data_IF_162887967587
#
_entry.id   IF_162887967587
#
_cell.length_a   1.000
_cell.length_b   1.000
_cell.length_c   1.000
_cell.angle_alpha   90.00
_cell.angle_beta   90.00
_cell.angle_gamma   90.00
#
_symmetry.space_group_name_H-M   'P 1'
#
loop_
_entity.id
_entity.type
_entity.pdbx_description
1 polymer ?
#
# COMPACT_ATOMS: atom_id res chain seq x y z
N UNK A 1 2.10 -37.22 49.77
CA UNK A 1 2.90 -37.40 48.65
C UNK A 1 2.35 -37.35 47.28
N UNK A 2 0.74 -37.67 47.58
CA UNK A 2 -0.20 -37.69 45.99
C UNK A 2 -0.07 -35.80 45.92
N UNK A 3 -0.83 -34.73 47.10
CA UNK A 3 -0.89 -33.81 46.54
C UNK A 3 0.09 -33.08 45.87
N UNK A 4 1.31 -33.16 46.54
CA UNK A 4 2.85 -32.54 45.72
C UNK A 4 3.17 -33.04 44.76
N UNK A 5 2.78 -34.36 44.46
CA UNK A 5 3.08 -34.99 42.89
C UNK A 5 1.89 -34.19 42.03
N UNK A 6 0.51 -34.01 42.22
CA UNK A 6 -0.66 -33.18 41.77
C UNK A 6 0.31 -31.91 41.23
N UNK A 7 0.82 -31.08 42.49
CA UNK A 7 0.90 -30.09 42.20
C UNK A 7 2.25 -30.12 40.91
N UNK A 8 2.93 -30.86 40.79
CA UNK A 8 4.45 -30.43 39.99
C UNK A 8 4.09 -31.20 38.60
N UNK A 9 2.92 -32.02 38.49
CA UNK A 9 2.19 -32.41 37.23
C UNK A 9 1.12 -31.03 36.71
N UNK A 10 0.84 -30.47 37.53
CA UNK A 10 0.16 -29.31 36.93
C UNK A 10 0.72 -27.81 36.89
N UNK A 11 2.23 -27.79 36.98
CA UNK A 11 3.03 -26.36 36.33
C UNK A 11 2.94 -26.55 34.97
N UNK A 12 2.82 -27.10 34.18
CA UNK A 12 3.19 -26.94 33.05
C UNK A 12 1.67 -26.55 32.57
N UNK A 13 0.69 -26.64 33.07
CA UNK A 13 -0.38 -25.84 32.63
C UNK A 13 -0.68 -24.74 33.24
N UNK A 14 -0.22 -24.13 34.13
CA UNK A 14 -0.21 -23.01 35.00
C UNK A 14 0.88 -22.13 34.25
N UNK A 15 2.04 -22.64 34.17
CA UNK A 15 2.52 -22.04 32.85
C UNK A 15 2.18 -21.55 31.52
N UNK A 16 1.53 -22.81 30.67
CA UNK A 16 0.70 -22.45 29.26
C UNK A 16 -0.43 -21.76 29.22
N UNK A 17 -1.28 -21.24 31.09
CA UNK A 17 -2.13 -20.24 30.73
C UNK A 17 -1.38 -19.06 31.25
N UNK A 18 -0.26 -19.15 32.13
CA UNK A 18 -0.06 -17.63 32.35
C UNK A 18 0.13 -16.77 31.28
N UNK A 19 1.26 -18.17 30.05
CA UNK A 19 1.72 -17.31 28.62
C UNK A 19 0.88 -16.78 27.68
N UNK A 20 -0.12 -18.05 27.72
CA UNK A 20 -1.42 -17.47 26.78
C UNK A 20 -2.53 -16.11 27.57
N UNK A 21 -2.17 -16.25 28.73
CA UNK A 21 -3.31 -14.76 29.26
C UNK A 21 -2.01 -13.40 29.04
N UNK A 22 -0.70 -13.85 28.86
CA UNK A 22 0.61 -12.67 28.20
C UNK A 22 0.01 -12.26 26.64
N UNK A 23 0.20 -13.20 26.25
CA UNK A 23 0.08 -13.29 24.47
C UNK A 23 -1.44 -12.67 24.34
N UNK A 24 -2.71 -13.07 24.79
CA UNK A 24 -3.89 -12.11 24.75
C UNK A 24 -3.77 -11.19 25.01
N UNK A 25 -3.39 -10.40 26.10
CA UNK A 25 -3.14 -8.77 25.82
C UNK A 25 -2.21 -7.88 25.24
N UNK A 26 -1.05 -8.90 25.07
CA UNK A 26 -0.33 -8.43 24.01
C UNK A 26 -0.70 -7.93 22.25
N UNK A 27 -2.08 -9.34 21.63
CA UNK A 27 -2.61 -9.23 20.86
C UNK A 27 -3.65 -8.06 20.76
N UNK A 28 -4.44 -7.77 21.91
CA UNK A 28 -5.42 -5.96 22.18
C UNK A 28 -4.75 -5.01 22.20
N UNK A 29 -3.22 -5.34 22.89
CA UNK A 29 -2.88 -4.14 22.67
C UNK A 29 -2.29 -3.29 21.31
N UNK A 30 -2.31 -4.20 20.51
CA UNK A 30 -1.53 -4.18 19.03
C UNK A 30 -3.27 -3.64 18.26
N UNK A 31 -3.81 -4.41 18.53
CA UNK A 31 -5.68 -4.56 17.94
C UNK A 31 -6.13 -3.02 17.90
N UNK A 32 -5.51 -2.36 19.29
CA UNK A 32 -6.37 -1.04 19.93
C UNK A 32 -5.77 -0.12 19.03
N UNK A 33 -4.24 -0.46 18.96
CA UNK A 33 -3.01 0.62 18.44
C UNK A 33 -3.79 0.75 17.14
N UNK A 34 -3.90 -0.31 16.40
CA UNK A 34 -4.68 -0.08 14.88
C UNK A 34 -5.69 0.09 14.25
N UNK A 35 -6.54 0.16 15.45
CA UNK A 35 -7.89 0.65 15.27
C UNK A 35 -7.66 2.44 15.65
N UNK A 36 -6.98 2.85 16.37
CA UNK A 36 -6.74 4.10 16.73
C UNK A 36 -5.77 4.72 15.84
N UNK A 37 -5.09 4.05 14.73
CA UNK A 37 -4.10 4.12 13.44
C UNK A 37 -5.32 4.32 12.74
N UNK A 38 -6.11 3.60 12.08
CA UNK A 38 -7.39 3.20 11.14
C UNK A 38 -8.06 4.52 11.35
N UNK A 39 -8.95 4.74 12.68
CA UNK A 39 -9.15 5.70 12.75
C UNK A 39 -8.58 7.04 12.35
N UNK A 40 -7.63 7.50 12.99
CA UNK A 40 -6.66 8.38 12.26
C UNK A 40 -6.21 8.61 11.01
N UNK A 41 -5.96 7.82 10.09
CA UNK A 41 -5.82 7.75 8.77
C UNK A 41 -7.20 7.98 8.34
N UNK A 42 -7.72 7.39 8.58
CA UNK A 42 -9.06 7.86 7.80
C UNK A 42 -10.06 9.35 8.16
N UNK A 43 -9.64 9.67 9.53
CA UNK A 43 -10.07 11.00 10.04
C UNK A 43 -8.94 12.04 8.74
N UNK A 44 -7.54 11.56 8.63
CA UNK A 44 -6.54 12.66 8.11
C UNK A 44 -7.24 12.61 6.52
N UNK A 45 -7.02 11.41 5.96
CA UNK A 45 -7.67 11.22 4.28
C UNK A 45 -8.87 11.92 4.30
N UNK A 46 -10.01 12.30 5.19
CA UNK A 46 -11.10 12.95 4.93
C UNK A 46 -10.93 14.31 5.26
N UNK A 47 -10.03 14.40 6.09
CA UNK A 47 -9.90 16.05 6.43
C UNK A 47 -9.12 16.87 4.65
N UNK A 48 -7.95 15.87 4.64
CA UNK A 48 -7.14 16.15 3.40
C UNK A 48 -7.62 16.31 2.26
N UNK A 49 -8.76 15.23 1.75
CA UNK A 49 -9.55 15.54 0.82
C UNK A 49 -10.87 16.44 1.06
N UNK A 50 -11.00 16.72 1.95
CA UNK A 50 -12.02 18.13 2.24
C UNK A 50 -11.26 19.41 1.92
N UNK A 51 -10.19 19.61 2.06
CA UNK A 51 -9.22 20.73 2.09
C UNK A 51 -9.23 20.85 0.56
N UNK A 52 -8.99 19.78 -0.09
CA UNK A 52 -8.55 19.79 -1.86
C UNK A 52 -9.63 20.36 -2.38
N UNK A 53 -11.09 18.85 -1.74
CA UNK A 53 -12.07 19.54 -2.48
C UNK A 53 -12.52 21.21 -2.34
N UNK A 54 -12.84 21.87 -0.88
CA UNK A 54 -12.69 23.09 -0.63
C UNK A 54 -12.27 24.15 -1.02
N UNK A 55 -10.66 24.13 -1.46
CA UNK A 55 -9.54 24.98 -2.54
C UNK A 55 -10.36 24.56 -3.91
N UNK A 56 -10.59 23.16 -4.40
CA UNK A 56 -11.21 22.95 -6.20
C UNK A 56 -12.20 23.31 -6.33
N UNK A 57 -13.33 23.64 -5.06
CA UNK A 57 -14.34 24.45 -5.35
C UNK A 57 -14.28 25.62 -5.59
N UNK A 58 -13.36 26.69 -4.88
CA UNK A 58 -13.11 28.01 -5.03
C UNK A 58 -12.64 28.07 -6.46
N UNK A 59 -12.24 27.76 -7.27
CA UNK A 59 -11.56 27.99 -8.40
C UNK A 59 -12.56 27.36 -9.47
N UNK A 60 -13.70 27.34 -9.64
CA UNK A 60 -14.58 26.65 -10.70
C UNK A 60 -15.54 27.19 -12.11
N UNK A 61 -15.42 27.07 -12.86
CA UNK A 61 -15.15 25.43 -13.44
C UNK A 61 -13.83 25.06 -13.20
N UNK A 62 -13.26 23.60 -12.81
CA UNK A 62 -12.23 23.10 -13.27
C UNK A 62 -12.24 22.73 -14.90
N UNK A 63 -10.82 22.64 -14.99
CA UNK A 63 -10.71 22.07 -16.37
C UNK A 63 -11.04 20.78 -16.32
N UNK A 64 -11.71 20.04 -17.30
CA UNK A 64 -12.14 18.77 -17.75
C UNK A 64 -11.34 17.38 -16.98
N UNK A 65 -9.86 17.42 -16.77
CA UNK A 65 -8.34 16.71 -16.50
C UNK A 65 -8.45 16.38 -15.26
N UNK A 66 -8.97 17.60 -14.14
CA UNK A 66 -8.99 17.27 -12.71
C UNK A 66 -9.92 16.79 -11.99
N UNK A 67 -9.78 15.82 -11.03
CA UNK A 67 -10.35 15.06 -10.35
C UNK A 67 -11.55 14.30 -10.91
N UNK A 68 -11.26 14.13 -12.19
CA UNK A 68 -12.11 13.24 -12.97
C UNK A 68 -12.65 11.67 -12.79
N UNK A 69 -13.76 11.44 -12.29
CA UNK A 69 -14.23 9.90 -12.00
C UNK A 69 -15.36 9.27 -13.00
N UNK A 70 -15.22 8.41 -13.81
CA UNK A 70 -15.80 8.07 -14.52
C UNK A 70 -16.71 6.51 -14.47
N UNK A 71 -17.24 5.88 -14.08
CA UNK A 71 -17.37 4.68 -14.17
C UNK A 71 -18.28 3.89 -15.61
N UNK A 72 -18.77 4.88 -16.66
CA UNK A 72 -19.20 4.26 -17.99
C UNK A 72 -18.03 3.72 -18.30
N UNK A 73 -18.33 2.66 -19.43
CA UNK A 73 -17.51 1.88 -20.22
C UNK A 73 -16.50 0.79 -19.74
N UNK A 74 -16.47 0.53 -18.19
CA UNK A 74 -14.80 -0.01 -17.96
C UNK A 74 -14.28 -0.60 -18.34
N UNK A 75 -14.76 -1.41 -19.25
CA UNK A 75 -14.10 -2.44 -20.76
C UNK A 75 -13.42 -1.90 -22.35
N UNK A 76 -14.11 -0.38 -21.92
CA UNK A 76 -13.65 0.16 -23.63
C UNK A 76 -12.46 -0.13 -23.88
N UNK A 77 -11.96 -0.19 -25.72
CA UNK A 77 -10.30 -0.66 -25.28
C UNK A 77 -9.66 0.73 -25.79
N UNK A 78 -10.36 1.95 -25.05
CA UNK A 78 -9.50 3.09 -25.64
C UNK A 78 -9.32 3.69 -24.42
N UNK A 79 -10.26 3.54 -23.70
CA UNK A 79 -10.34 4.74 -22.07
C UNK A 79 -11.15 3.62 -20.90
N UNK A 80 -11.38 2.64 -21.28
CA UNK A 80 -12.11 1.92 -19.95
C UNK A 80 -11.14 1.68 -18.74
N UNK A 81 -11.72 2.12 -17.96
CA UNK A 81 -11.10 2.27 -16.73
C UNK A 81 -10.16 0.87 -15.98
N UNK A 82 -11.25 0.28 -16.16
CA UNK A 82 -10.94 -1.30 -15.10
C UNK A 82 -10.13 -2.30 -16.40
N UNK A 83 -10.23 -2.13 -17.67
CA UNK A 83 -9.45 -2.76 -18.22
C UNK A 83 -7.86 -2.02 -18.80
N UNK A 84 -7.55 -0.71 -18.56
CA UNK A 84 -6.43 -0.16 -18.60
C UNK A 84 -6.25 -0.07 -16.82
N UNK A 85 -6.97 -0.44 -16.29
CA UNK A 85 -6.47 -1.16 -14.36
C UNK A 85 -5.75 -2.46 -15.02
N UNK A 86 -6.26 -3.12 -15.34
CA UNK A 86 -6.30 -4.79 -15.44
C UNK A 86 -4.70 -4.84 -16.14
N UNK A 87 -4.29 -3.97 -17.16
CA UNK A 87 -3.18 -3.90 -17.84
C UNK A 87 -2.27 -3.00 -17.24
N UNK A 88 -2.58 -1.95 -16.54
CA UNK A 88 -1.59 -1.19 -15.85
C UNK A 88 -1.00 -2.34 -14.70
N UNK A 89 -2.14 -3.03 -14.01
CA UNK A 89 -1.72 -3.84 -12.89
C UNK A 89 -0.55 -5.06 -13.77
N UNK A 90 -0.54 -6.01 -14.28
CA UNK A 90 -0.08 -6.72 -15.13
C UNK A 90 1.25 -5.71 -15.40
N UNK A 91 1.16 -5.11 -16.07
CA UNK A 91 2.61 -3.95 -16.62
C UNK A 91 2.94 -3.46 -15.39
N UNK A 92 2.77 -3.37 -14.09
CA UNK A 92 3.55 -2.91 -12.73
C UNK A 92 4.30 -3.79 -12.36
N UNK A 93 3.47 -5.08 -12.18
CA UNK A 93 3.83 -6.48 -11.81
C UNK A 93 6.00 -6.36 -12.60
N UNK A 94 5.75 -6.81 -13.95
CA UNK A 94 6.06 -6.88 -15.05
C UNK A 94 7.58 -6.06 -14.65
N UNK A 95 6.91 -4.64 -14.84
CA UNK A 95 7.99 -3.54 -14.52
C UNK A 95 8.63 -3.73 -13.17
N UNK A 96 8.46 -3.74 -12.05
CA UNK A 96 8.90 -3.93 -10.89
C UNK A 96 9.81 -5.19 -10.68
N UNK A 97 9.41 -6.45 -11.20
CA UNK A 97 10.47 -7.50 -11.48
C UNK A 97 11.36 -7.39 -12.29
N UNK A 98 11.36 -6.88 -13.38
CA UNK A 98 12.67 -6.31 -13.97
C UNK A 98 13.46 -5.44 -13.37
N UNK A 99 12.96 -4.23 -12.64
CA UNK A 99 13.79 -3.42 -12.09
C UNK A 99 14.36 -4.45 -10.69
N UNK A 100 14.10 -4.99 -10.27
CA UNK A 100 14.71 -6.03 -9.33
C UNK A 100 15.61 -6.48 -10.12
N UNK A 101 15.41 -7.41 -10.60
CA UNK A 101 16.60 -7.88 -11.59
C UNK A 101 18.12 -7.17 -12.56
N UNK A 102 17.43 -5.77 -12.64
CA UNK A 102 18.32 -4.78 -13.31
C UNK A 102 19.13 -4.34 -12.10
N UNK A 103 18.58 -3.75 -10.86
CA UNK A 103 19.61 -3.51 -9.40
C UNK A 103 20.24 -4.39 -9.03
N UNK A 104 19.65 -5.49 -9.31
CA UNK A 104 20.49 -6.53 -8.50
C UNK A 104 22.20 -6.78 -9.68
N UNK A 105 21.83 -6.74 -10.70
CA UNK A 105 23.13 -7.03 -11.77
C UNK A 105 23.82 -6.10 -11.60
N UNK A 106 23.29 -5.03 -11.13
CA UNK A 106 24.14 -3.60 -11.44
C UNK A 106 24.90 -3.13 -9.91
N UNK A 107 24.38 -3.22 -8.44
CA UNK A 107 25.00 -3.10 -7.35
C UNK A 107 25.78 -4.77 -6.83
N UNK A 108 25.44 -6.07 -7.52
CA UNK A 108 26.41 -6.85 -7.32
C UNK A 108 25.77 -7.47 -5.87
N UNK A 109 25.22 -6.75 -5.30
CA UNK A 109 24.75 -7.13 -4.37
C UNK A 109 23.03 -7.91 -4.50
N UNK A 110 22.40 -8.51 -3.81
CA UNK A 110 20.92 -8.44 -3.68
C UNK A 110 20.37 -7.15 -3.36
N UNK A 111 19.38 -6.56 -4.26
CA UNK A 111 18.77 -5.47 -3.59
C UNK A 111 18.52 -5.43 -2.04
N UNK A 112 18.47 -5.23 -1.15
CA UNK A 112 18.48 -4.94 -0.23
C UNK A 112 16.55 -4.99 -0.34
N UNK A 113 15.72 -5.59 -0.24
CA UNK A 113 14.72 -5.77 -0.53
C UNK A 113 13.70 -5.03 0.06
N UNK A 114 13.30 -4.02 -0.05
CA UNK A 114 11.90 -3.55 0.29
C UNK A 114 11.51 -3.99 2.23
N UNK A 115 12.32 -3.95 2.81
CA UNK A 115 11.81 -4.00 3.98
C UNK A 115 11.79 -2.53 5.11
N UNK A 116 12.22 -1.77 4.69
CA UNK A 116 11.96 -0.17 5.52
C UNK A 116 10.47 -0.20 6.33
N UNK A 117 9.57 0.05 5.36
CA UNK A 117 8.44 0.22 5.19
C UNK A 117 7.02 -1.21 5.77
N UNK A 118 7.79 -1.99 4.95
CA UNK A 118 7.27 -3.57 4.88
C UNK A 118 7.37 -4.28 6.55
N UNK A 119 8.80 -4.23 7.02
CA UNK A 119 9.05 -4.78 8.14
C UNK A 119 8.24 -3.83 9.17
N UNK A 120 8.12 -2.46 9.21
CA UNK A 120 7.50 -1.94 9.83
C UNK A 120 6.05 -2.57 10.30
N UNK A 121 5.60 -2.78 8.96
CA UNK A 121 4.05 -3.39 8.94
C UNK A 121 4.15 -5.46 9.57
N UNK A 122 5.36 -5.66 9.56
CA UNK A 122 5.25 -6.95 9.72
C UNK A 122 4.49 -7.44 10.75
N UNK A 123 4.83 -6.78 12.20
CA UNK A 123 4.50 -7.43 13.29
C UNK A 123 2.89 -7.40 12.78
N UNK A 124 2.24 -6.79 11.99
CA UNK A 124 0.94 -6.60 12.52
C UNK A 124 -0.17 -7.37 10.96
N UNK A 125 0.76 -7.95 10.65
CA UNK A 125 0.70 -8.88 9.61
C UNK A 125 -0.07 -10.55 9.75
N UNK A 126 -1.07 -10.91 9.43
CA UNK A 126 -1.04 -11.90 9.72
C UNK A 126 -1.73 -12.10 11.13
N UNK A 127 -1.37 -11.63 12.42
CA UNK A 127 -1.49 -11.52 13.79
C UNK A 127 -2.94 -11.92 14.02
N UNK A 128 -4.24 -10.85 13.39
CA UNK A 128 -5.46 -10.87 13.99
C UNK A 128 -6.69 -10.42 12.70
N UNK A 129 -7.27 -11.27 12.33
CA UNK A 129 -8.22 -11.15 11.04
C UNK A 129 -8.83 -9.29 11.13
N UNK A 130 -8.96 -8.60 12.53
CA UNK A 130 -8.68 -7.69 12.84
C UNK A 130 -7.76 -7.02 12.01
N UNK A 131 -6.40 -7.04 12.51
CA UNK A 131 -5.39 -6.77 12.02
C UNK A 131 -4.72 -6.36 10.74
N UNK A 132 -5.40 -7.47 9.91
CA UNK A 132 -5.41 -7.67 8.31
C UNK A 132 -6.75 -6.68 8.06
N UNK A 133 -7.85 -6.87 8.11
CA UNK A 133 -8.97 -5.80 7.89
C UNK A 133 -8.52 -3.97 8.00
N UNK A 134 -7.77 -3.85 9.13
CA UNK A 134 -7.45 -2.93 9.26
C UNK A 134 -6.50 -2.29 8.39
N UNK A 135 -5.35 -2.86 7.87
CA UNK A 135 -4.23 -2.76 7.09
C UNK A 135 -4.44 -2.33 6.32
N UNK A 136 -5.53 -3.51 5.50
CA UNK A 136 -5.93 -3.33 3.87
C UNK A 136 -6.99 -2.09 3.97
N UNK A 137 -8.08 -1.71 4.71
CA UNK A 137 -8.60 -0.41 4.80
C UNK A 137 -7.51 0.40 4.52
N UNK A 138 -6.49 0.86 5.66
CA UNK A 138 -5.55 1.96 5.64
C UNK A 138 -4.77 1.67 4.20
N UNK A 139 -4.17 0.61 4.10
CA UNK A 139 -3.06 0.53 3.02
C UNK A 139 -3.76 0.36 1.19
N UNK A 140 -5.00 -0.24 1.37
CA UNK A 140 -5.07 -0.78 0.33
C UNK A 140 -6.46 -0.01 -0.13
N UNK A 141 -7.05 1.06 0.78
CA UNK A 141 -8.17 1.90 0.25
C UNK A 141 -7.64 3.88 0.15
N UNK A 142 -7.94 3.75 1.68
CA UNK A 142 -7.31 5.25 2.41
C UNK A 142 -6.07 5.50 1.53
N UNK A 143 -5.17 5.22 1.11
CA UNK A 143 -3.70 5.24 0.93
C UNK A 143 -3.90 5.77 -0.76
N UNK A 144 -4.10 4.37 -1.60
CA UNK A 144 -4.86 4.57 -3.08
C UNK A 144 -5.27 5.97 -3.30
N UNK A 145 -6.34 5.96 -2.89
CA UNK A 145 -7.70 7.28 -2.81
C UNK A 145 -7.08 8.71 -2.34
N UNK A 146 -6.36 8.62 -1.62
CA UNK A 146 -5.49 9.93 -1.10
C UNK A 146 -4.45 10.32 -2.02
N UNK A 147 -3.83 9.68 -2.41
CA UNK A 147 -2.41 9.80 -2.99
C UNK A 147 -2.23 9.86 -4.80
N UNK A 148 -3.27 9.14 -5.42
CA UNK A 148 -3.76 9.63 -6.51
C UNK A 148 -4.32 10.39 -6.57
N UNK A 149 -5.43 10.99 -5.51
CA UNK A 149 -6.35 12.02 -5.83
C UNK A 149 -5.15 13.57 -5.83
N UNK A 150 -4.11 13.49 -4.87
CA UNK A 150 -3.20 14.38 -4.54
C UNK A 150 -2.22 14.20 -6.19
N UNK A 151 -1.31 12.96 -6.54
CA UNK A 151 -0.39 13.30 -7.39
C UNK A 151 -0.80 12.90 -8.36
N UNK A 152 -1.98 12.13 -9.05
CA UNK A 152 -2.50 11.98 -10.38
C UNK A 152 -3.42 13.42 -10.66
N UNK A 153 -4.97 13.47 -10.05
CA UNK A 153 -5.73 14.17 -9.63
C UNK A 153 -5.06 15.50 -9.86
N UNK A 154 -4.28 16.39 -9.25
CA UNK A 154 -3.87 17.56 -9.14
C UNK A 154 -2.55 17.86 -9.02
N UNK A 155 -1.50 17.05 -9.18
CA UNK A 155 -0.16 17.25 -9.26
C UNK A 155 0.44 17.03 -11.00
N UNK A 156 0.30 15.91 -11.22
CA UNK A 156 0.60 15.79 -12.90
C UNK A 156 -0.35 16.49 -13.59
N UNK A 157 -1.52 16.52 -13.33
CA UNK A 157 -2.27 17.17 -14.07
C UNK A 157 -2.06 18.91 -14.30
N UNK A 158 -1.68 19.43 -13.07
CA UNK A 158 -1.32 21.02 -13.02
C UNK A 158 0.51 20.76 -13.60
N UNK A 159 0.83 20.12 -13.82
CA UNK A 159 2.22 19.91 -14.48
C UNK A 159 2.09 19.94 -16.27
N UNK A 160 0.44 18.98 -16.45
CA UNK A 160 0.44 18.96 -18.22
C UNK A 160 0.56 20.33 -18.23
N UNK A 161 0.53 21.52 -17.94
CA UNK A 161 0.00 22.82 -18.19
C UNK A 161 1.29 23.51 -18.74
N UNK A 162 2.34 22.98 -18.19
CA UNK A 162 3.91 23.48 -18.58
C UNK A 162 4.54 22.96 -19.02
N UNK A 163 4.73 21.27 -19.05
CA UNK A 163 5.29 20.69 -19.48
C UNK A 163 4.49 19.20 -20.24
N UNK A 164 4.94 18.87 -21.95
CA UNK A 164 4.40 17.54 -22.41
C UNK A 164 3.84 16.51 -21.53
N UNK A 165 2.81 15.78 -21.75
CA UNK A 165 2.32 14.72 -20.65
C UNK A 165 3.32 13.79 -20.37
N UNK A 166 3.93 12.95 -21.26
CA UNK A 166 5.27 11.91 -20.76
C UNK A 166 5.87 12.80 -19.61
N UNK A 167 6.21 13.90 -19.47
CA UNK A 167 7.58 14.44 -19.10
C UNK A 167 6.93 14.92 -17.53
N UNK A 168 5.35 15.11 -17.92
CA UNK A 168 4.54 15.15 -16.03
C UNK A 168 4.17 13.79 -15.10
N UNK A 169 4.36 12.72 -16.33
CA UNK A 169 4.16 11.44 -15.51
C UNK A 169 5.59 10.92 -15.35
N UNK A 170 6.70 11.34 -15.69
CA UNK A 170 7.77 11.23 -15.21
C UNK A 170 8.47 12.29 -14.04
N UNK A 171 8.40 13.46 -13.67
CA UNK A 171 8.22 14.78 -12.74
C UNK A 171 7.47 13.49 -11.60
N UNK A 172 5.76 13.53 -11.95
CA UNK A 172 4.71 12.69 -10.83
C UNK A 172 5.78 11.42 -10.16
N UNK A 173 5.69 10.83 -11.08
CA UNK A 173 6.39 9.35 -10.50
C UNK A 173 7.92 9.59 -9.75
N UNK A 174 8.69 10.55 -9.67
CA UNK A 174 9.79 10.75 -8.89
C UNK A 174 9.39 11.42 -7.83
N UNK A 175 8.21 12.53 -7.83
CA UNK A 175 8.33 13.39 -6.72
C UNK A 175 7.17 12.12 -5.79
N UNK A 176 6.58 11.22 -6.04
CA UNK A 176 5.38 10.26 -5.58
C UNK A 176 6.73 9.36 -5.07
N UNK A 177 7.37 8.79 -5.38
CA UNK A 177 9.04 7.95 -4.93
C UNK A 177 9.60 8.35 -3.75
N UNK A 178 9.89 9.96 -3.79
CA UNK A 178 11.00 10.74 -3.11
C UNK A 178 9.98 10.57 -1.84
N UNK A 179 8.16 10.85 -1.76
CA UNK A 179 8.16 11.37 -0.79
C UNK A 179 7.35 10.65 0.29
N UNK A 180 8.15 8.93 -0.10
CA UNK A 180 7.81 7.78 0.60
C UNK A 180 8.91 7.79 2.03
N UNK A 181 9.92 8.57 1.43
CA UNK A 181 11.33 8.69 1.89
C UNK A 181 11.91 7.66 2.35
N UNK A 182 11.96 6.55 1.21
CA UNK A 182 12.51 5.07 1.17
C UNK A 182 13.57 5.07 -0.01
N UNK A 183 14.75 5.19 0.41
CA UNK A 183 15.28 5.65 -0.39
C UNK A 183 16.10 4.08 -1.48
N UNK A 184 16.08 2.90 -0.32
CA UNK A 184 16.18 1.75 -1.11
C UNK A 184 15.19 1.49 -2.09
N UNK A 185 13.63 1.82 -1.66
CA UNK A 185 12.41 1.29 -2.71
C UNK A 185 12.50 2.54 -4.00
N UNK A 186 13.06 3.46 -3.62
CA UNK A 186 12.67 4.38 -4.81
C UNK A 186 12.93 4.06 -6.44
N UNK A 187 13.40 2.96 -7.09
CA UNK A 187 13.21 2.30 -7.91
C UNK A 187 11.94 1.89 -8.57
N UNK A 188 11.68 1.08 -7.59
CA UNK A 188 10.50 0.48 -7.53
C UNK A 188 9.02 1.45 -7.23
N UNK A 189 9.01 2.20 -6.39
CA UNK A 189 7.93 3.02 -6.23
C UNK A 189 7.73 4.26 -7.32
N UNK A 190 9.30 4.31 -8.23
CA UNK A 190 9.09 5.10 -9.51
C UNK A 190 8.59 4.69 -10.37
N UNK A 191 8.85 3.05 -10.77
CA UNK A 191 8.28 2.53 -11.52
C UNK A 191 6.93 2.30 -11.50
N UNK A 192 6.37 1.69 -10.31
CA UNK A 192 5.09 1.69 -10.04
C UNK A 192 4.34 3.17 -10.14
N UNK A 193 4.90 4.42 -9.80
CA UNK A 193 4.32 5.75 -10.19
C UNK A 193 4.17 6.11 -11.19
N UNK A 194 5.08 5.84 -11.99
CA UNK A 194 5.25 5.70 -13.42
C UNK A 194 4.04 4.97 -14.07
N UNK A 195 3.60 3.58 -14.06
CA UNK A 195 2.87 2.94 -14.39
C UNK A 195 1.44 3.45 -13.76
N UNK A 196 1.49 4.13 -12.75
CA UNK A 196 -0.16 4.85 -12.37
C UNK A 196 -0.35 6.16 -13.27
N UNK A 197 0.60 6.52 -13.24
CA UNK A 197 1.02 8.16 -14.51
C UNK A 197 -0.04 7.88 -15.67
N UNK A 198 1.08 7.47 -16.23
CA UNK A 198 0.37 6.57 -17.86
C UNK A 198 -0.71 5.88 -17.72
N UNK A 199 -1.36 4.91 -16.63
CA UNK A 199 -2.55 4.62 -16.95
C UNK A 199 -3.46 5.80 -16.82
N UNK A 200 -3.33 6.67 -15.80
CA UNK A 200 -4.33 8.19 -15.89
C UNK A 200 -4.06 9.17 -16.74
N UNK A 201 -2.68 9.03 -17.30
CA UNK A 201 -2.71 9.93 -18.90
C UNK A 201 -3.09 9.16 -19.78
N UNK A 202 -3.67 7.78 -19.97
CA UNK A 202 -4.32 7.29 -20.95
C UNK A 202 -6.01 6.96 -20.73
N UNK A 203 -6.41 7.04 -19.88
CA UNK A 203 -7.78 6.84 -18.94
C UNK A 203 -8.76 8.41 -19.04
N UNK A 204 -7.71 9.56 -18.42
CA UNK A 204 -8.25 10.38 -17.57
C UNK A 204 -9.23 10.07 -16.68
N UNK A 205 -9.19 9.19 -15.94
CA UNK A 205 -10.07 8.77 -15.32
C UNK A 205 -9.24 8.21 -13.91
N UNK A 206 -9.55 8.91 -12.32
CA UNK A 206 -9.18 8.49 -11.03
C UNK A 206 -8.62 7.16 -11.08
N UNK A 207 -9.82 6.16 -10.90
CA UNK A 207 -10.61 5.14 -10.93
C UNK A 207 -9.72 3.58 -11.35
N UNK A 208 -9.02 4.27 -12.90
CA UNK A 208 -7.82 3.74 -12.95
C UNK A 208 -6.67 3.21 -12.25
N UNK A 209 -5.81 4.56 -11.80
CA UNK A 209 -4.62 4.35 -11.06
C UNK A 209 -4.95 4.28 -9.35
N UNK A 210 -6.45 4.35 -9.00
CA UNK A 210 -6.73 3.98 -7.80
C UNK A 210 -6.96 2.84 -7.42
N UNK A 211 -7.27 1.79 -8.53
CA UNK A 211 -7.60 0.70 -8.57
C UNK A 211 -6.14 0.16 -8.71
N UNK A 212 -5.44 0.42 -9.84
CA UNK A 212 -3.89 -0.35 -9.97
C UNK A 212 -3.22 -0.37 -8.64
N UNK A 213 -3.36 0.87 -7.72
CA UNK A 213 -2.05 1.02 -6.78
C UNK A 213 -2.92 0.23 -5.06
N UNK A 214 -4.48 0.27 -4.99
CA UNK A 214 -5.14 -0.74 -4.35
C UNK A 214 -4.65 -1.92 -4.26
N UNK A 215 -4.58 -2.77 -5.73
CA UNK A 215 -4.48 -4.10 -6.33
C UNK A 215 -3.03 -4.46 -5.49
N UNK A 216 -1.74 -3.50 -6.14
CA UNK A 216 -0.70 -3.51 -5.92
C UNK A 216 -0.60 -3.68 -4.17
N UNK A 217 -1.15 -2.98 -3.33
CA UNK A 217 -1.16 -2.54 -1.75
C UNK A 217 -1.50 -3.59 -1.17
N UNK A 218 -2.60 -4.15 -1.59
CA UNK A 218 -3.75 -5.31 -1.02
C UNK A 218 -3.39 -6.69 -1.76
N UNK A 219 -2.43 -6.61 -2.84
CA UNK A 219 -1.82 -8.04 -2.71
C UNK A 219 -0.90 -8.41 -2.39
N UNK A 220 0.33 -7.11 -2.16
CA UNK A 220 1.34 -7.48 -1.05
C UNK A 220 0.95 -7.97 -0.07
N UNK A 221 0.13 -7.03 0.72
CA UNK A 221 -0.32 -7.43 2.26
C UNK A 221 -0.80 -9.09 1.87
N UNK A 222 -1.46 -9.18 1.35
CA UNK A 222 -2.62 -10.43 1.33
C UNK A 222 -1.98 -11.71 0.85
N UNK A 223 -0.46 -11.58 0.41
CA UNK A 223 0.28 -12.64 -0.19
C UNK A 223 1.31 -12.63 1.42
N UNK A 224 1.79 -12.00 1.97
CA UNK A 224 2.45 -12.09 3.04
C UNK A 224 1.38 -12.86 4.10
N UNK A 225 0.56 -12.18 4.03
CA UNK A 225 -0.41 -12.86 5.20
C UNK A 225 -0.67 -14.24 5.11
N UNK A 226 -1.07 -14.47 3.51
CA UNK A 226 -0.97 -15.85 3.58
C UNK A 226 0.54 -17.10 3.75
N UNK A 227 1.46 -16.66 3.38
CA UNK A 227 2.81 -17.01 3.67
C UNK A 227 2.95 -17.13 5.39
N UNK A 228 2.39 -16.65 5.84
CA UNK A 228 2.82 -16.10 7.75
C UNK A 228 1.46 -17.28 8.28
N UNK A 229 0.28 -17.47 7.66
CA UNK A 229 -0.49 -18.20 7.82
C UNK A 229 -0.07 -19.86 7.19
N UNK A 230 0.88 -19.89 6.16
CA UNK A 230 1.33 -21.14 6.02
C UNK A 230 2.98 -21.67 6.91
N UNK A 231 3.53 -20.84 7.83
CA UNK A 231 3.92 -21.08 8.60
C UNK A 231 5.48 -20.55 8.52
N UNK A 232 5.54 -20.05 7.15
CA UNK A 232 6.97 -19.06 6.91
C UNK A 232 6.91 -17.74 7.69
N UNK A 233 8.62 -18.10 8.67
CA UNK A 233 8.74 -16.55 8.64
C UNK A 233 9.17 -15.46 7.74
N UNK A 234 8.35 -14.87 7.55
CA UNK A 234 8.50 -13.53 6.59
C UNK A 234 10.05 -12.77 6.59
N UNK A 235 10.81 -12.51 7.68
CA UNK A 235 11.69 -12.06 8.09
C UNK A 235 12.67 -12.78 7.26
N UNK A 236 12.53 -14.12 7.62
CA UNK A 236 13.89 -15.24 7.34
C UNK A 236 13.64 -14.72 5.35
N UNK A 237 12.69 -15.01 4.94
CA UNK A 237 12.12 -14.64 3.12
C UNK A 237 12.87 -13.48 3.05
N UNK A 238 12.95 -12.49 3.83
CA UNK A 238 12.63 -10.99 3.13
C UNK A 238 14.09 -10.81 3.99
N UNK A 239 15.30 -11.77 3.94
CA UNK A 239 16.51 -11.43 4.61
C UNK A 239 16.66 -10.45 5.72
N UNK A 240 15.56 -10.09 6.22
CA UNK A 240 15.55 -9.62 7.28
C UNK A 240 16.10 -9.80 8.87
N UNK A 241 17.66 -9.55 9.06
CA UNK A 241 18.14 -9.56 10.64
C UNK A 241 17.73 -8.64 11.75
#
# INVERSE_FOLDING_TARGET
MEHILAFLLSIPDIYSNFLSGIEDKVHKVFDYHLIFSYCLGSMTTAVVLGIIYSVANSFQPLPEDFFKYDLREPFNLQKGWLLWAGVGLVGSIIATALTGVAVSSFSGETPQRETDALVGLLPLIGSSNLNTVCLLGITGVLAPLLEETVFRGFFMTSLTKWVPTPVAVIISAAVFALAHLTPGEFPQLFVLGTALGFSYAQTHNLLTPITVHAFWNSGVILFLTFLQLQGYDIRELLQVT
#
